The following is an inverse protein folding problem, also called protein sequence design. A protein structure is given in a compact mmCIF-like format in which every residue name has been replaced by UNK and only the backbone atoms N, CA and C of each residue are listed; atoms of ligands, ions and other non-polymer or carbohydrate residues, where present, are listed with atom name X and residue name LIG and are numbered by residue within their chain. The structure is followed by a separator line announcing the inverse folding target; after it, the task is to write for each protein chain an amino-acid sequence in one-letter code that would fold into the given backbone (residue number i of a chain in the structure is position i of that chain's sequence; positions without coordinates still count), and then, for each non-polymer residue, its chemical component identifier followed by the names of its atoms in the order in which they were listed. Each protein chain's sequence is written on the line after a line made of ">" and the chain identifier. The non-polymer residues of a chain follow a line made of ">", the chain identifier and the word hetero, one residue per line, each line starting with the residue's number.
data_IF_628405079588
#
_entry.id   IF_628405079588
#
_cell.length_a   1.000
_cell.length_b   1.000
_cell.length_c   1.000
_cell.angle_alpha   90.00
_cell.angle_beta   90.00
_cell.angle_gamma   90.00
#
_symmetry.space_group_name_H-M   'P 1'
#
loop_
_entity.id
_entity.type
_entity.pdbx_description
1 polymer ?
#
# COMPACT_ATOMS: atom_id res chain seq x y z
N UNK A 1 -5.72 14.79 -3.45
CA UNK A 1 -5.05 14.79 -2.29
C UNK A 1 -3.32 14.27 -2.42
N UNK A 2 -2.37 15.07 -1.38
CA UNK A 2 -1.29 14.84 -1.41
C UNK A 2 -0.44 13.84 -0.54
N UNK A 3 -0.10 12.77 -1.09
CA UNK A 3 0.41 10.98 -0.76
C UNK A 3 1.34 11.33 -0.24
N UNK A 4 2.28 12.13 -0.04
CA UNK A 4 3.55 12.85 0.52
C UNK A 4 3.89 13.74 2.01
N UNK A 5 2.21 13.54 2.18
CA UNK A 5 1.89 14.10 3.40
C UNK A 5 0.49 13.52 4.26
N UNK A 6 0.33 11.99 3.34
CA UNK A 6 -0.78 11.14 3.72
C UNK A 6 -0.16 10.15 5.05
N UNK A 7 -0.97 9.69 6.27
CA UNK A 7 0.13 8.63 6.75
C UNK A 7 -1.60 7.37 6.66
N UNK A 8 -1.51 6.07 6.74
CA UNK A 8 -1.64 5.09 6.95
C UNK A 8 -1.37 4.71 8.04
N UNK A 9 -2.21 4.54 9.03
CA UNK A 9 -2.42 3.58 10.24
C UNK A 9 -2.98 2.33 10.41
N UNK A 10 -2.44 1.51 10.53
CA UNK A 10 -2.43 -0.34 10.63
C UNK A 10 -2.66 -0.89 11.89
N UNK A 11 -3.35 -1.79 12.29
CA UNK A 11 -3.82 -2.05 13.60
C UNK A 11 -4.09 -3.62 13.69
N UNK A 12 -2.70 -4.53 14.08
CA UNK A 12 -2.82 -5.83 13.79
C UNK A 12 -2.74 -6.93 15.52
N UNK A 13 -3.12 -7.38 16.01
CA UNK A 13 -2.79 -7.98 17.29
C UNK A 13 -1.88 -7.60 18.20
N UNK A 14 -2.77 -6.08 18.52
CA UNK A 14 -1.77 -5.48 19.77
C UNK A 14 -1.23 -4.37 19.11
N UNK A 15 -0.71 -4.61 17.75
CA UNK A 15 0.06 -3.53 17.13
C UNK A 15 -0.35 -2.89 16.30
N UNK A 16 0.11 -1.22 16.57
CA UNK A 16 0.23 -0.75 15.90
C UNK A 16 1.27 0.09 15.15
N UNK A 17 0.87 0.63 14.04
CA UNK A 17 2.25 1.04 12.73
C UNK A 17 1.44 2.25 12.42
N UNK A 18 1.94 3.07 12.05
CA UNK A 18 2.05 4.33 11.24
C UNK A 18 3.16 4.70 10.45
N UNK A 19 2.73 4.40 8.84
CA UNK A 19 3.07 4.53 7.95
C UNK A 19 3.30 6.19 7.12
N UNK A 20 4.42 6.42 7.13
CA UNK A 20 4.85 7.26 5.67
C UNK A 20 4.81 7.33 4.21
N UNK A 21 4.73 7.93 3.86
CA UNK A 21 5.18 7.75 2.09
C UNK A 21 6.56 7.35 1.79
N UNK A 22 7.26 6.67 1.22
CA UNK A 22 8.63 6.67 0.41
C UNK A 22 8.49 7.00 -0.89
N UNK A 23 9.60 7.17 -1.11
CA UNK A 23 10.01 7.67 -2.57
C UNK A 23 9.88 6.07 -3.55
N UNK A 24 9.76 5.15 -3.33
CA UNK A 24 9.27 4.49 -4.43
C UNK A 24 8.07 4.18 -4.55
N UNK A 25 7.78 4.57 -5.66
CA UNK A 25 7.17 4.85 -6.88
C UNK A 25 7.28 3.69 -8.34
N UNK A 26 6.20 3.52 -8.97
CA UNK A 26 6.29 2.62 -9.75
C UNK A 26 4.89 3.15 -10.91
N UNK A 27 4.97 3.01 -11.67
CA UNK A 27 3.58 3.02 -12.78
C UNK A 27 3.47 1.62 -13.01
N UNK A 28 2.17 1.02 -12.95
CA UNK A 28 2.19 -0.23 -14.08
C UNK A 28 1.53 -0.16 -15.35
N UNK A 29 0.79 1.48 -15.53
CA UNK A 29 0.69 1.67 -16.63
C UNK A 29 1.33 1.96 -17.99
N UNK A 30 2.89 2.38 -17.08
CA UNK A 30 4.37 2.33 -18.18
C UNK A 30 4.69 1.24 -18.11
N UNK A 31 4.42 -0.21 -17.17
CA UNK A 31 5.48 -1.15 -17.83
C UNK A 31 3.90 -2.53 -18.19
N UNK A 32 3.15 -2.27 -18.65
CA UNK A 32 2.28 -3.01 -19.60
C UNK A 32 1.83 -4.32 -18.48
N UNK A 33 2.12 -4.13 -17.29
CA UNK A 33 2.06 -5.70 -16.50
C UNK A 33 1.14 -5.91 -16.19
N UNK A 34 0.72 -7.08 -16.18
CA UNK A 34 -0.78 -7.28 -15.79
C UNK A 34 -0.56 -7.91 -13.91
N UNK A 35 0.57 -7.70 -13.70
CA UNK A 35 0.47 -8.37 -12.08
C UNK A 35 1.42 -7.26 -11.10
N UNK A 36 1.20 -6.46 -10.73
CA UNK A 36 1.57 -5.32 -9.81
C UNK A 36 2.59 -6.00 -8.76
N UNK A 37 1.83 -7.51 -8.30
CA UNK A 37 2.61 -8.14 -7.19
C UNK A 37 4.28 -8.55 -7.55
N UNK A 38 4.02 -9.18 -9.31
CA UNK A 38 5.56 -9.59 -9.58
C UNK A 38 6.30 -8.33 -9.46
N UNK A 39 6.04 -6.76 -9.86
CA UNK A 39 6.83 -5.71 -9.60
C UNK A 39 7.80 -6.14 -8.09
N UNK A 40 7.28 -7.00 -7.47
CA UNK A 40 8.10 -7.61 -5.48
C UNK A 40 9.36 -8.07 -6.05
N UNK A 41 9.15 -8.67 -7.14
CA UNK A 41 10.62 -9.73 -7.13
C UNK A 41 11.74 -8.49 -8.42
N UNK A 42 10.84 -7.29 -8.68
CA UNK A 42 11.92 -6.05 -8.93
C UNK A 42 12.00 -5.37 -7.81
N UNK A 43 13.79 -5.35 -8.18
CA UNK A 43 14.76 -4.55 -7.00
C UNK A 43 13.42 -3.04 -6.09
N UNK A 44 12.51 -2.58 -6.44
CA UNK A 44 11.54 -1.46 -6.52
C UNK A 44 10.69 -1.79 -5.13
N UNK A 45 10.44 -3.25 -4.41
CA UNK A 45 9.27 -3.06 -3.47
C UNK A 45 10.36 -4.21 -2.62
N UNK A 46 11.02 -5.37 -2.67
CA UNK A 46 12.04 -5.82 -1.88
C UNK A 46 12.64 -5.63 -1.10
N UNK A 47 12.68 -5.44 -0.18
CA UNK A 47 13.86 -4.82 1.58
C UNK A 47 13.64 -3.55 1.02
N UNK A 48 12.64 -2.23 0.39
CA UNK A 48 12.93 -1.04 -0.40
C UNK A 48 12.12 -0.40 1.25
N UNK A 49 10.71 -1.16 1.85
CA UNK A 49 10.33 -0.34 2.12
C UNK A 49 9.92 -1.09 3.24
N UNK A 50 10.26 0.02 4.71
CA UNK A 50 10.41 -0.43 6.15
C UNK A 50 9.35 -0.59 6.88
N UNK A 51 9.07 -1.04 8.15
CA UNK A 51 8.03 -1.11 9.08
C UNK A 51 7.05 -0.07 8.97
N UNK A 52 7.56 1.41 8.80
CA UNK A 52 6.84 2.63 8.88
C UNK A 52 7.11 3.28 7.52
N UNK A 53 6.66 2.93 6.05
CA UNK A 53 6.65 2.88 5.19
C UNK A 53 5.81 2.56 4.21
N UNK A 54 4.92 3.27 3.05
CA UNK A 54 4.76 2.83 2.41
C UNK A 54 4.82 3.33 0.78
N UNK A 55 4.92 2.55 -0.28
CA UNK A 55 4.52 2.61 -1.32
C UNK A 55 3.48 2.97 -2.09
N UNK A 56 3.77 3.31 -3.14
CA UNK A 56 2.72 3.81 -4.22
C UNK A 56 3.42 3.18 -5.72
N UNK A 57 2.24 2.63 -5.74
CA UNK A 57 1.95 1.96 -7.56
C UNK A 57 0.82 2.92 -8.39
N UNK A 58 1.16 3.17 -9.56
CA UNK A 58 0.44 4.28 -9.99
C UNK A 58 -0.46 3.31 -11.43
N UNK A 59 -1.78 3.09 -11.36
CA UNK A 59 -2.91 2.03 -11.92
C UNK A 59 -2.96 3.13 -13.31
N UNK A 60 -3.96 4.38 -12.94
CA UNK A 60 -4.28 5.54 -13.52
C UNK A 60 -3.72 6.33 -13.20
N UNK A 61 -3.42 7.94 -14.17
CA UNK A 61 -3.44 8.79 -13.97
C UNK A 61 -3.28 9.84 -15.60
N UNK A 62 -4.56 9.94 -15.43
CA UNK A 62 -4.90 11.29 -16.57
C UNK A 62 -4.26 12.39 -16.70
N UNK A 63 -4.00 13.06 -15.61
CA UNK A 63 -3.43 14.29 -15.39
C UNK A 63 -2.08 14.75 -15.10
N UNK A 64 -0.91 13.34 -15.00
CA UNK A 64 -0.02 13.21 -14.82
C UNK A 64 1.25 13.96 -13.86
N UNK A 65 -0.07 14.28 -12.77
CA UNK A 65 0.22 14.70 -11.14
C UNK A 65 0.76 13.88 -10.37
N UNK A 66 0.74 12.47 -10.60
CA UNK A 66 1.40 11.47 -9.76
C UNK A 66 3.06 11.27 -10.23
N UNK A 67 3.83 11.92 -9.33
CA UNK A 67 4.90 11.79 -9.40
C UNK A 67 5.83 11.27 -8.32
N UNK A 68 7.22 10.11 -8.36
CA UNK A 68 7.97 10.16 -7.54
C UNK A 68 8.28 11.51 -6.50
N UNK A 69 7.95 12.91 -6.80
CA UNK A 69 8.77 13.74 -6.10
C UNK A 69 6.94 14.53 -5.17
N UNK A 70 6.37 14.43 -6.11
CA UNK A 70 5.30 15.19 -5.89
C UNK A 70 4.05 14.01 -6.32
N UNK A 71 3.68 13.09 -5.22
CA UNK A 71 2.33 12.13 -5.57
C UNK A 71 1.21 12.81 -5.17
N UNK A 72 0.93 13.34 -6.10
CA UNK A 72 -0.28 14.33 -6.27
C UNK A 72 -1.71 13.15 -6.96
N UNK A 73 -2.66 12.60 -5.87
CA UNK A 73 -3.63 12.13 -6.69
C UNK A 73 -4.79 13.14 -6.52
N UNK A 74 -5.21 13.14 -8.21
CA UNK A 74 -5.98 14.11 -8.46
C UNK A 74 -7.28 13.34 -9.11
N UNK A 75 -8.46 14.11 -9.25
CA UNK A 75 -9.50 13.27 -9.87
C UNK A 75 -9.77 12.09 -10.79
N UNK A 76 -9.87 11.33 -10.64
CA UNK A 76 -10.07 9.97 -11.70
C UNK A 76 -8.58 9.54 -11.86
N UNK A 77 -7.63 9.75 -10.94
CA UNK A 77 -6.51 8.95 -10.53
C UNK A 77 -6.94 7.92 -9.96
N UNK A 78 -5.98 6.30 -10.04
CA UNK A 78 -6.05 5.17 -9.59
C UNK A 78 -4.68 4.93 -8.85
N UNK A 79 -4.60 4.57 -7.94
CA UNK A 79 -3.35 4.12 -7.05
C UNK A 79 -3.58 3.04 -6.44
N UNK A 80 -2.42 1.89 -6.13
CA UNK A 80 -2.13 1.35 -4.94
C UNK A 80 -1.35 1.14 -4.09
N UNK A 81 -1.30 1.52 -2.86
CA UNK A 81 -0.65 1.64 -1.61
C UNK A 81 0.26 0.16 -1.35
N UNK A 82 1.53 0.18 -1.56
CA UNK A 82 2.18 -0.93 -1.12
C UNK A 82 2.67 -0.88 -0.07
N UNK A 83 2.41 -2.46 0.64
CA UNK A 83 2.99 -1.83 2.17
C UNK A 83 3.43 -2.89 2.29
N UNK A 84 4.97 -3.46 3.02
CA UNK A 84 5.57 -4.57 3.32
C UNK A 84 5.31 -4.99 4.78
N UNK A 85 4.49 -5.98 5.08
CA UNK A 85 3.73 -6.64 6.28
C UNK A 85 4.39 -7.08 6.88
N UNK A 86 5.59 -8.05 6.30
CA UNK A 86 6.77 -8.73 7.51
C UNK A 86 7.50 -7.74 7.84
N UNK A 87 7.56 -6.54 6.90
CA UNK A 87 8.44 -5.12 7.73
C UNK A 87 7.79 -4.55 8.85
N UNK A 88 6.14 -4.46 8.92
CA UNK A 88 5.36 -3.58 9.87
C UNK A 88 4.91 -5.03 10.86
N UNK A 89 4.73 -5.78 10.70
CA UNK A 89 4.26 -7.20 12.12
C UNK A 89 5.25 -7.82 12.27
N UNK A 90 6.80 -7.87 11.43
CA UNK A 90 7.42 -8.86 11.96
C UNK A 90 7.48 -9.81 11.32
N UNK A 91 7.84 -11.12 11.49
CA UNK A 91 8.26 -12.52 10.76
C UNK A 91 7.06 -13.28 10.59
N UNK A 92 6.63 -13.59 9.08
CA UNK A 92 5.08 -13.90 8.89
C UNK A 92 4.26 -13.12 8.80
N UNK A 93 3.90 -11.90 9.18
CA UNK A 93 3.16 -10.87 9.04
C UNK A 93 1.99 -11.39 9.43
N UNK A 94 0.81 -11.15 8.84
CA UNK A 94 -0.53 -11.38 9.60
C UNK A 94 -1.13 -12.63 8.88
N UNK A 95 -1.39 -13.84 10.09
CA UNK A 95 -1.95 -14.91 9.67
C UNK A 95 -3.25 -14.79 9.18
N UNK A 96 -3.47 -16.15 9.23
CA UNK A 96 -4.72 -16.56 8.58
C UNK A 96 -5.74 -17.15 9.90
N UNK A 97 -7.12 -16.54 9.07
CA UNK A 97 -8.00 -15.93 10.37
C UNK A 97 -8.11 -14.68 10.85
N UNK A 98 -7.05 -13.92 10.84
CA UNK A 98 -6.72 -12.93 11.46
C UNK A 98 -7.38 -11.30 11.27
N UNK A 99 -8.23 -10.50 11.60
CA UNK A 99 -8.43 -9.02 11.45
C UNK A 99 -7.21 -8.03 11.53
N UNK A 100 -7.42 -7.42 10.46
CA UNK A 100 -6.20 -5.97 10.16
C UNK A 100 -7.51 -4.77 10.19
N UNK A 101 -7.50 -3.99 10.62
CA UNK A 101 -7.77 -2.66 11.11
C UNK A 101 -7.18 -1.24 10.60
N UNK A 102 -7.47 -0.91 9.84
CA UNK A 102 -6.79 0.79 9.72
C UNK A 102 -7.23 2.01 8.99
N UNK A 103 -6.86 3.12 8.74
CA UNK A 103 -7.17 4.12 7.86
C UNK A 103 -5.95 4.51 7.07
N UNK A 104 -6.36 5.11 5.70
CA UNK A 104 -5.72 6.09 5.09
C UNK A 104 -6.43 7.41 5.89
N UNK A 105 -5.24 7.93 6.10
CA UNK A 105 -5.52 9.91 6.75
C UNK A 105 -4.84 10.59 5.63
N UNK A 106 -5.81 11.28 5.02
CA UNK A 106 -5.14 12.69 4.15
C UNK A 106 -4.75 13.73 5.04
N UNK A 107 -3.67 14.56 4.56
CA UNK A 107 -3.39 16.21 5.04
C UNK A 107 -4.87 17.01 5.08
N UNK A 108 -5.55 16.85 4.12
CA UNK A 108 -7.03 17.33 4.19
C UNK A 108 -8.31 16.27 3.72
N UNK A 109 -8.88 16.08 4.24
CA UNK A 109 -10.28 15.63 3.95
C UNK A 109 -10.53 14.26 4.94
N UNK A 110 -11.42 13.68 4.31
CA UNK A 110 -11.87 12.08 5.49
C UNK A 110 -10.96 11.21 5.52
N UNK A 111 -10.72 10.57 6.41
CA UNK A 111 -9.64 9.48 6.35
C UNK A 111 -10.70 8.02 5.81
N UNK A 112 -10.05 7.46 4.83
CA UNK A 112 -10.23 5.88 4.15
C UNK A 112 -10.03 4.70 4.87
N UNK A 113 -10.92 4.47 5.37
CA UNK A 113 -10.91 3.03 6.69
C UNK A 113 -10.45 1.93 5.71
N UNK A 114 -9.86 0.84 6.54
CA UNK A 114 -9.20 -0.39 6.44
C UNK A 114 -9.87 -1.19 7.32
N UNK A 115 -10.63 -2.31 6.75
CA UNK A 115 -11.41 -3.11 7.30
C UNK A 115 -11.09 -4.60 7.00
N UNK A 116 -10.48 -5.36 6.96
CA UNK A 116 -10.83 -6.85 6.27
C UNK A 116 -10.18 -8.34 7.63
N UNK A 117 -10.58 -9.13 7.14
CA UNK A 117 -10.03 -10.72 8.12
C UNK A 117 -9.52 -11.74 7.09
N UNK A 118 -8.61 -12.06 7.18
CA UNK A 118 -7.98 -12.77 6.24
C UNK A 118 -8.35 -14.02 6.40
N UNK A 119 -8.17 -15.44 5.13
CA UNK A 119 -9.47 -16.27 5.26
C UNK A 119 -8.73 -17.28 5.76
N UNK A 120 -8.89 -18.60 6.15
CA UNK A 120 -8.69 -19.49 6.98
C UNK A 120 -7.50 -20.29 6.58
N UNK A 121 -7.24 -20.17 5.45
CA UNK A 121 -6.20 -20.61 4.63
C UNK A 121 -5.76 -19.92 3.37
N UNK A 122 -4.44 -19.81 3.21
CA UNK A 122 -4.26 -19.34 2.12
C UNK A 122 -3.70 -19.92 0.55
N UNK A 123 -4.93 -20.45 -0.21
CA UNK A 123 -4.62 -21.16 -1.54
C UNK A 123 -4.28 -20.76 -2.44
N UNK A 124 -3.67 -19.32 -2.58
CA UNK A 124 -3.08 -18.83 -3.72
C UNK A 124 -2.00 -18.16 -3.04
N UNK A 125 -0.98 -17.27 -4.07
CA UNK A 125 0.08 -16.17 -3.95
C UNK A 125 -1.16 -14.65 -3.94
N UNK A 126 -2.11 -14.58 -4.86
CA UNK A 126 -2.78 -13.46 -4.52
C UNK A 126 -4.36 -13.81 -3.85
N UNK A 127 -4.61 -13.08 -3.09
CA UNK A 127 -5.93 -13.14 -2.11
C UNK A 127 -6.36 -11.77 -2.31
N UNK A 128 -7.84 -11.63 -2.72
CA UNK A 128 -8.65 -10.37 -2.72
C UNK A 128 -9.70 -10.42 -0.98
N UNK A 129 -8.98 -9.09 -0.53
CA UNK A 129 -9.55 -9.29 1.34
C UNK A 129 -11.02 -8.12 1.25
N UNK A 130 -10.57 -7.38 0.09
CA UNK A 130 -11.58 -5.99 0.13
C UNK A 130 -11.95 -5.44 -1.25
#
# INVERSE_FOLDING_TARGET
>A
MDLGNATVSLYYEGHAASLTYHDNFTSATQTGSSNLLSLTSASTWSGALSGNEFGVAVIHNPSGSLTKAHPVLSYGSEVVLVINNNAVFGTGGVAQGETVTGQVTPQVGSPAVIDFTTPVSFTSAVVQLQ
#
